data_IF_370364031363
#
_entry.id   IF_370364031363
#
_cell.length_a   1.000
_cell.length_b   1.000
_cell.length_c   1.000
_cell.angle_alpha   90.00
_cell.angle_beta   90.00
_cell.angle_gamma   90.00
#
_symmetry.space_group_name_H-M   'P 1'
#
loop_
_entity.id
_entity.type
_entity.pdbx_description
1 polymer ?
#
# COMPACT_ATOMS: atom_id res chain seq x y z
N UNK A 1 -13.90 2.58 -9.55
CA UNK A 1 -12.97 2.80 -10.83
C UNK A 1 -11.72 3.26 -11.30
N UNK A 2 -11.74 4.27 -10.40
CA UNK A 2 -10.67 4.77 -10.26
C UNK A 2 -9.92 4.31 -9.67
N UNK A 3 -9.54 3.33 -9.20
CA UNK A 3 -8.65 2.43 -8.53
C UNK A 3 -8.13 1.43 -9.27
N UNK A 4 -8.81 1.21 -10.10
CA UNK A 4 -8.51 -0.04 -11.17
C UNK A 4 -7.93 0.61 -12.68
N UNK A 5 -7.79 1.57 -12.75
CA UNK A 5 -7.04 2.48 -13.67
C UNK A 5 -5.73 3.67 -13.73
N UNK A 6 -4.78 3.68 -14.27
CA UNK A 6 -4.03 4.28 -14.17
C UNK A 6 -3.61 5.63 -15.17
N UNK A 7 -4.21 6.38 -15.69
CA UNK A 7 -3.87 7.51 -16.41
C UNK A 7 -2.62 8.19 -16.79
N UNK A 8 -2.26 7.61 -17.91
CA UNK A 8 -0.55 8.70 -18.48
C UNK A 8 -1.02 9.27 -19.70
N UNK A 9 -0.11 10.38 -19.37
CA UNK A 9 -0.55 11.75 -20.66
C UNK A 9 1.33 11.60 -21.17
N UNK A 10 1.05 11.84 -22.45
CA UNK A 10 2.20 12.00 -23.51
C UNK A 10 2.48 10.66 -24.42
N UNK A 11 1.37 9.83 -24.05
CA UNK A 11 1.52 8.46 -24.83
C UNK A 11 0.51 7.95 -25.88
N UNK A 12 0.41 7.64 -27.40
CA UNK A 12 -0.56 7.28 -28.23
C UNK A 12 -1.38 6.45 -27.36
N UNK A 13 -2.87 6.44 -27.77
CA UNK A 13 -4.28 5.64 -27.03
C UNK A 13 -3.32 4.21 -27.39
N UNK A 14 -3.03 4.02 -28.42
CA UNK A 14 -2.40 2.05 -29.02
C UNK A 14 -1.27 1.87 -28.17
N UNK A 15 -0.55 2.65 -26.75
CA UNK A 15 -0.35 2.15 -25.59
C UNK A 15 -0.87 1.36 -24.51
N UNK A 16 -2.41 2.01 -24.44
CA UNK A 16 -2.99 1.44 -23.18
C UNK A 16 -3.27 -0.02 -22.95
N UNK A 17 -2.70 -0.60 -22.01
CA UNK A 17 -2.71 -2.27 -21.83
C UNK A 17 -3.39 -2.43 -20.46
N UNK A 18 -3.97 -3.61 -20.28
CA UNK A 18 -4.11 -4.34 -19.35
C UNK A 18 -2.75 -4.81 -18.47
N UNK A 19 -2.54 -4.68 -17.10
CA UNK A 19 -1.75 -5.67 -16.40
C UNK A 19 -2.50 -6.29 -15.13
N UNK A 20 -1.76 -7.25 -15.07
CA UNK A 20 -2.23 -8.11 -13.73
C UNK A 20 -1.76 -7.49 -12.55
N UNK A 21 -2.25 -7.86 -11.31
CA UNK A 21 -2.12 -6.78 -10.12
C UNK A 21 -2.71 -5.29 -9.89
N UNK A 22 -2.01 -4.87 -9.09
CA UNK A 22 -2.68 -3.48 -8.99
C UNK A 22 -1.66 -2.56 -8.58
N UNK A 23 -2.14 -1.13 -9.34
CA UNK A 23 -1.08 -0.37 -9.42
C UNK A 23 -1.43 0.82 -8.78
N UNK A 24 -0.28 1.04 -7.91
CA UNK A 24 -0.71 2.06 -6.87
C UNK A 24 0.00 3.55 -7.02
N UNK A 25 -0.58 4.18 -7.18
CA UNK A 25 -0.78 6.03 -7.55
C UNK A 25 0.79 6.96 -6.80
N UNK A 26 1.59 5.72 -5.89
CA UNK A 26 2.86 5.89 -5.39
C UNK A 26 3.79 5.32 -5.37
N UNK A 27 5.23 6.36 -5.71
CA UNK A 27 6.21 5.37 -5.86
C UNK A 27 6.73 5.02 -4.02
N UNK A 28 7.74 4.22 -3.99
CA UNK A 28 8.37 3.49 -2.75
C UNK A 28 9.08 4.19 -2.09
N UNK A 29 8.25 4.69 -0.77
CA UNK A 29 9.85 5.25 0.22
C UNK A 29 11.02 4.56 0.42
N UNK A 30 10.68 3.16 0.63
CA UNK A 30 11.94 2.42 0.40
C UNK A 30 11.17 1.17 -0.43
N UNK A 31 12.60 1.02 -1.55
CA UNK A 31 12.09 -0.11 -2.49
C UNK A 31 12.98 -1.46 -2.46
N UNK A 32 13.02 -2.53 -1.89
CA UNK A 32 14.08 -3.40 -1.59
C UNK A 32 13.56 -4.79 -2.70
N UNK A 33 14.20 -4.77 -3.58
CA UNK A 33 13.56 -5.84 -4.85
C UNK A 33 13.52 -7.43 -3.98
N UNK A 34 12.42 -8.16 -4.03
CA UNK A 34 12.39 -9.22 -3.46
C UNK A 34 12.19 -10.27 -4.29
N UNK A 35 12.83 -11.64 -4.34
CA UNK A 35 12.16 -12.79 -5.38
C UNK A 35 10.75 -13.88 -4.71
N UNK A 36 10.38 -14.13 -5.53
CA UNK A 36 9.17 -14.50 -4.66
C UNK A 36 7.89 -14.17 -4.44
N UNK A 37 6.95 -15.37 -3.44
CA UNK A 37 6.15 -14.58 -2.73
C UNK A 37 6.56 -13.66 -1.87
N UNK A 38 5.76 -12.82 -1.40
CA UNK A 38 6.19 -11.44 -0.58
C UNK A 38 4.45 -11.44 0.21
N UNK A 39 5.53 -11.75 1.55
CA UNK A 39 4.36 -11.12 2.61
C UNK A 39 4.01 -9.54 2.73
N UNK A 40 2.80 -9.27 2.21
CA UNK A 40 2.38 -7.60 2.52
C UNK A 40 1.40 -7.55 4.28
N UNK A 41 1.94 -6.13 4.28
CA UNK A 41 0.84 -6.20 5.51
C UNK A 41 0.45 -4.72 5.32
N UNK A 42 -1.27 -4.53 5.92
CA UNK A 42 -1.68 -3.21 5.51
C UNK A 42 -1.53 -2.49 6.77
N UNK A 43 -0.94 -0.79 6.88
CA UNK A 43 -0.75 -0.06 8.48
C UNK A 43 -1.91 0.93 7.83
N UNK A 44 -2.48 1.12 9.23
CA UNK A 44 -3.75 2.35 9.29
C UNK A 44 -2.78 3.90 10.16
N UNK A 45 -1.76 3.31 10.91
CA UNK A 45 -0.96 4.20 11.62
C UNK A 45 0.66 4.28 11.44
N UNK A 46 1.38 5.23 12.38
CA UNK A 46 2.90 5.17 12.01
C UNK A 46 3.09 3.98 12.85
N UNK A 47 4.04 3.05 12.07
CA UNK A 47 4.98 2.14 13.07
C UNK A 47 5.64 3.01 14.57
N UNK A 48 6.46 3.83 14.46
CA UNK A 48 6.66 4.63 15.22
C UNK A 48 6.15 5.14 16.36
N UNK A 49 5.99 4.50 17.67
CA UNK A 49 4.90 5.47 18.30
C UNK A 49 5.17 6.85 18.82
N UNK A 50 3.72 7.30 19.04
CA UNK A 50 4.02 9.11 19.41
C UNK A 50 4.39 8.85 20.70
N UNK A 51 5.22 9.85 21.28
CA UNK A 51 5.14 10.41 22.64
C UNK A 51 4.07 10.92 23.67
N UNK A 52 3.34 10.91 22.67
CA UNK A 52 1.81 11.65 23.51
C UNK A 52 0.52 10.84 22.37
N UNK A 53 -0.74 10.97 23.01
CA UNK A 53 -1.69 10.51 22.51
C UNK A 53 -2.18 12.26 22.22
N UNK A 54 -3.20 12.01 20.73
CA UNK A 54 -3.95 13.43 20.55
C UNK A 54 -4.43 13.77 21.12
N UNK A 55 -4.22 15.45 21.32
CA UNK A 55 -4.93 15.85 22.50
C UNK A 55 -4.41 15.98 24.02
N UNK A 56 -2.96 15.31 23.42
CA UNK A 56 -2.31 14.98 25.03
C UNK A 56 -0.90 15.78 24.99
N UNK A 57 -0.85 17.03 26.06
CA UNK A 57 0.89 17.68 26.12
C UNK A 57 1.69 16.55 26.51
N UNK A 58 3.12 16.45 26.13
CA UNK A 58 3.96 15.92 26.40
C UNK A 58 5.05 16.63 27.01
N UNK A 59 4.80 17.09 28.88
CA UNK A 59 5.67 17.60 29.44
C UNK A 59 7.15 16.88 29.89
N UNK A 60 8.35 18.10 29.26
CA UNK A 60 9.14 17.74 29.41
C UNK A 60 10.34 18.24 30.99
N UNK A 61 10.54 17.92 31.94
CA UNK A 61 11.37 18.10 32.75
C UNK A 61 12.69 19.12 33.01
N UNK A 62 13.36 17.72 31.62
CA UNK A 62 14.56 17.52 31.45
C UNK A 62 15.02 17.11 30.18
N UNK A 63 16.11 17.67 29.82
CA UNK A 63 17.09 16.57 28.70
C UNK A 63 17.48 15.27 28.89
N UNK A 64 17.43 15.15 29.96
CA UNK A 64 17.45 13.73 29.85
C UNK A 64 15.98 12.91 30.00
N UNK A 65 15.15 13.65 30.85
CA UNK A 65 13.71 12.26 30.24
C UNK A 65 13.38 12.39 28.84
N UNK A 66 13.31 13.80 28.03
CA UNK A 66 13.41 13.72 26.48
C UNK A 66 14.35 12.96 25.68
N UNK A 67 15.60 12.51 25.97
CA UNK A 67 16.08 11.56 25.37
C UNK A 67 16.05 10.38 25.87
N UNK A 68 15.65 9.98 26.94
CA UNK A 68 15.22 8.95 27.79
C UNK A 68 13.90 8.40 26.45
N UNK A 69 13.08 9.34 26.42
CA UNK A 69 11.65 8.86 25.57
C UNK A 69 11.95 8.49 24.19
N UNK A 70 12.84 9.22 23.69
CA UNK A 70 13.27 9.44 22.19
C UNK A 70 13.69 7.97 22.33
N UNK A 71 14.84 7.67 22.99
CA UNK A 71 15.31 6.54 22.87
C UNK A 71 14.79 4.76 23.07
N UNK A 72 13.52 5.48 24.03
CA UNK A 72 12.51 4.44 23.85
C UNK A 72 11.59 4.13 22.90
N UNK A 73 11.47 4.95 21.85
CA UNK A 73 10.39 5.02 21.22
C UNK A 73 11.34 4.53 19.74
N UNK A 74 12.44 4.71 19.77
CA UNK A 74 13.57 4.27 18.65
C UNK A 74 13.37 2.48 19.24
N UNK A 75 13.89 2.14 19.82
CA UNK A 75 13.81 0.91 20.47
C UNK A 75 12.85 -0.04 20.51
N UNK A 76 11.60 0.52 20.61
CA UNK A 76 10.33 0.11 20.29
C UNK A 76 10.14 -0.09 18.85
N UNK A 77 10.15 1.22 18.30
CA UNK A 77 10.29 0.49 16.54
C UNK A 77 11.24 -0.24 16.33
N UNK A 78 12.61 -0.41 16.43
CA UNK A 78 13.32 -1.62 16.79
C UNK A 78 12.82 -2.91 16.41
N UNK A 79 12.18 -3.20 17.49
CA UNK A 79 11.50 -4.28 17.79
C UNK A 79 10.18 -4.67 17.38
N UNK A 80 9.67 -3.81 17.11
CA UNK A 80 8.37 -3.84 15.89
C UNK A 80 8.99 -4.64 14.63
N UNK A 81 10.00 -3.25 14.06
CA UNK A 81 10.90 -3.94 12.70
C UNK A 81 10.98 -5.37 12.50
N UNK A 82 11.93 -5.93 13.94
CA UNK A 82 12.56 -6.67 13.72
C UNK A 82 11.38 -8.35 13.75
N UNK A 83 10.37 -7.52 14.45
CA UNK A 83 8.96 -9.00 14.84
C UNK A 83 8.17 -8.33 13.21
N UNK A 84 8.38 -7.81 12.78
CA UNK A 84 7.59 -7.80 11.36
C UNK A 84 8.70 -8.66 10.65
N UNK A 85 9.89 -8.64 10.73
CA UNK A 85 10.97 -9.58 9.67
C UNK A 85 11.46 -10.69 10.01
N UNK A 86 10.76 -11.00 11.26
CA UNK A 86 10.46 -12.60 11.65
C UNK A 86 9.67 -13.51 11.25
N UNK A 87 8.42 -12.72 11.24
CA UNK A 87 7.35 -12.99 10.68
C UNK A 87 7.17 -12.89 8.73
N UNK A 88 8.70 -12.57 8.30
CA UNK A 88 9.05 -13.03 7.20
C UNK A 88 8.29 -11.83 5.89
N UNK A 89 7.43 -10.66 6.98
CA UNK A 89 7.18 -9.81 6.07
C UNK A 89 8.27 -8.77 5.45
N UNK A 90 7.43 -8.51 3.94
CA UNK A 90 8.49 -7.95 3.06
C UNK A 90 7.96 -6.51 2.49
N UNK A 91 6.47 -6.33 2.63
CA UNK A 91 6.04 -5.01 1.98
C UNK A 91 5.24 -4.64 3.23
N UNK A 92 5.19 -3.46 3.25
CA UNK A 92 4.47 -2.25 4.15
C UNK A 92 4.01 -1.62 3.04
N UNK A 93 2.57 -1.76 3.46
CA UNK A 93 1.43 -0.97 3.01
C UNK A 93 0.80 -0.08 3.58
N UNK A 94 0.97 1.12 3.81
CA UNK A 94 0.54 2.64 4.98
C UNK A 94 -0.54 3.29 4.51
N UNK A 95 -1.41 4.03 4.74
CA UNK A 95 -2.40 5.16 4.51
C UNK A 95 -1.70 6.31 5.15
N UNK A 96 -0.82 6.27 5.97
CA UNK A 96 0.03 7.20 6.37
C UNK A 96 1.44 7.59 5.85
N UNK A 97 2.12 8.68 6.01
CA UNK A 97 3.43 8.85 5.92
C UNK A 97 4.04 7.81 7.27
N UNK A 98 5.11 7.19 6.91
CA UNK A 98 5.88 6.45 7.85
C UNK A 98 7.12 7.59 8.27
N UNK A 99 8.01 7.36 9.94
CA UNK A 99 8.86 8.05 9.67
C UNK A 99 9.88 7.46 9.51
N UNK A 100 11.12 8.80 9.17
CA UNK A 100 12.83 8.16 8.43
C UNK A 100 13.06 6.91 9.17
N UNK A 101 12.75 6.62 10.45
CA UNK A 101 13.58 5.60 11.08
C UNK A 101 12.91 4.69 10.70
N UNK A 102 11.43 4.28 10.77
CA UNK A 102 10.74 3.50 9.78
C UNK A 102 11.51 2.62 8.71
N UNK A 103 11.86 4.22 7.81
CA UNK A 103 12.10 3.80 6.23
C UNK A 103 13.31 3.29 6.29
N UNK A 104 14.44 3.61 7.32
CA UNK A 104 15.70 3.10 7.61
C UNK A 104 15.63 2.08 7.99
N UNK A 105 15.30 1.33 8.98
CA UNK A 105 14.80 0.06 9.59
C UNK A 105 14.56 -1.31 8.16
N UNK A 106 13.63 -0.03 7.36
CA UNK A 106 12.83 -1.45 6.54
C UNK A 106 14.16 -1.61 5.15
N UNK A 107 14.82 -0.68 5.31
CA UNK A 107 16.14 -1.01 4.20
C UNK A 107 16.76 -1.99 4.79
N UNK A 108 17.19 -1.74 5.99
CA UNK A 108 18.11 -2.51 6.81
C UNK A 108 17.94 -3.85 7.20
N UNK A 109 16.08 -4.26 6.77
CA UNK A 109 15.45 -5.53 6.68
C UNK A 109 14.96 -6.15 5.65
N UNK A 110 15.25 -5.20 4.54
CA UNK A 110 14.72 -5.65 3.51
C UNK A 110 13.38 -5.91 2.93
N UNK A 111 12.89 -4.40 3.48
CA UNK A 111 11.22 -4.64 3.01
C UNK A 111 10.78 -3.54 2.47
N UNK A 112 10.15 -3.58 1.14
CA UNK A 112 9.17 -2.53 0.44
C UNK A 112 8.40 -1.81 1.34
N UNK A 113 8.45 -0.88 1.29
CA UNK A 113 7.41 0.57 2.01
C UNK A 113 6.89 1.62 0.80
N UNK A 114 5.40 1.24 0.64
CA UNK A 114 4.39 1.93 -0.50
C UNK A 114 3.70 2.88 1.20
N UNK A 115 3.68 4.23 0.86
CA UNK A 115 3.31 4.96 2.23
C UNK A 115 2.18 6.44 1.00
N UNK A 116 1.27 6.80 2.34
CA UNK A 116 -0.15 7.66 1.74
C UNK A 116 -0.39 7.23 0.88
N UNK A 117 -1.23 5.72 1.22
CA UNK A 117 -2.46 5.27 0.25
C UNK A 117 -3.46 5.98 0.67
N UNK A 118 -4.24 5.70 -0.15
CA UNK A 118 -5.45 6.59 -0.03
C UNK A 118 -6.41 5.32 0.53
N UNK A 119 -7.64 5.52 1.09
CA UNK A 119 -8.84 5.41 1.86
C UNK A 119 -9.32 4.29 0.88
N UNK A 120 -9.47 3.86 -0.52
CA UNK A 120 -10.25 3.78 -1.15
C UNK A 120 -8.94 2.54 -2.04
N UNK A 121 -7.74 2.63 -2.53
CA UNK A 121 -6.75 1.85 -2.61
C UNK A 121 -6.49 1.06 -1.01
N UNK A 122 -6.47 1.52 0.06
CA UNK A 122 -6.50 0.73 1.13
C UNK A 122 -7.99 -0.54 1.18
N UNK A 123 -8.84 -0.06 1.17
CA UNK A 123 -10.30 -0.61 0.94
C UNK A 123 -9.93 -1.95 0.17
N UNK A 124 -9.95 -1.20 -1.50
CA UNK A 124 -9.26 -2.21 -2.64
C UNK A 124 -8.79 -3.61 -2.37
N UNK A 125 -6.91 -3.17 -1.71
CA UNK A 125 -6.62 -3.93 -1.47
C UNK A 125 -7.20 -5.18 0.08
N UNK A 126 -7.66 -4.44 0.65
CA UNK A 126 -8.32 -5.52 2.06
C UNK A 126 -9.84 -6.52 1.29
N UNK A 127 -9.85 -5.91 0.51
CA UNK A 127 -11.13 -6.58 -0.55
C UNK A 127 -10.70 -7.77 -1.23
N UNK A 128 -9.79 -7.36 -2.31
CA UNK A 128 -8.56 -8.55 -3.06
C UNK A 128 -8.03 -9.29 -2.08
N UNK A 129 -7.85 -9.28 -0.63
CA UNK A 129 -6.87 -9.67 -0.43
C UNK A 129 -7.10 -10.59 1.66
N UNK A 130 -8.67 -9.94 1.35
CA UNK A 130 -9.69 -10.52 2.20
C UNK A 130 -8.95 -10.09 3.96
N UNK A 131 -8.18 -9.37 4.10
CA UNK A 131 -6.52 -9.09 4.99
C UNK A 131 -7.50 -7.44 6.08
N UNK A 132 -7.18 -7.78 7.16
CA UNK A 132 -7.40 -6.45 8.04
C UNK A 132 -6.00 -5.46 8.13
N UNK A 133 -6.35 -4.46 8.37
CA UNK A 133 -5.25 -3.47 8.67
C UNK A 133 -4.38 -3.86 9.80
N UNK A 134 -3.30 -3.97 9.94
CA UNK A 134 -2.62 -4.69 11.29
C UNK A 134 -2.72 -3.21 12.52
N UNK A 135 -2.66 -3.86 13.88
CA UNK A 135 -2.53 -2.62 14.72
C UNK A 135 -1.23 -3.11 15.43
N UNK A 136 -0.45 -2.31 15.24
CA UNK A 136 1.51 -2.40 16.04
C UNK A 136 1.35 -2.11 17.64
N UNK A 137 -0.07 -1.64 18.00
CA UNK A 137 -0.29 -1.15 19.50
C UNK A 137 -1.43 -1.89 19.93
N UNK A 138 -1.85 -2.81 19.51
CA UNK A 138 -2.45 -3.99 20.29
C UNK A 138 -2.30 -4.93 20.74
N UNK A 139 -3.19 -5.61 22.04
CA UNK A 139 -2.45 -6.71 22.91
C UNK A 139 -1.74 -7.76 22.70
N UNK A 140 -1.22 -7.98 21.47
CA UNK A 140 -0.61 -9.24 21.29
C UNK A 140 0.84 -8.62 20.27
N UNK A 141 1.96 -8.23 21.95
CA UNK A 141 3.22 -7.69 20.71
C UNK A 141 3.95 -8.88 20.60
N UNK A 142 3.67 -10.03 20.97
CA UNK A 142 4.11 -11.58 20.43
C UNK A 142 3.81 -12.44 19.80
N UNK A 143 2.98 -12.42 19.33
CA UNK A 143 2.00 -13.19 18.59
C UNK A 143 2.80 -13.30 16.86
N UNK A 144 1.92 -14.24 16.55
CA UNK A 144 1.87 -14.80 15.18
C UNK A 144 1.49 -12.99 14.52
N UNK A 145 1.91 -12.92 13.28
CA UNK A 145 0.91 -11.95 12.41
C UNK A 145 0.21 -12.65 11.70
N UNK A 146 -0.78 -12.72 11.89
CA UNK A 146 -2.50 -13.06 10.93
C UNK A 146 -2.91 -12.68 10.14
N UNK A 147 -2.60 -11.49 10.30
CA UNK A 147 -3.32 -10.52 8.98
C UNK A 147 -2.33 -10.23 7.73
N UNK A 148 -1.89 -10.84 7.11
CA UNK A 148 -0.88 -11.09 5.78
C UNK A 148 -1.71 -10.82 4.61
N UNK A 149 -1.46 -10.32 3.62
CA UNK A 149 -1.82 -11.06 2.41
C UNK A 149 -0.38 -11.14 1.32
N UNK A 150 -0.76 -12.50 0.90
CA UNK A 150 0.74 -12.74 -0.29
C UNK A 150 0.85 -12.00 -1.70
N UNK A 151 2.10 -11.29 -1.42
CA UNK A 151 2.08 -11.06 -3.35
C UNK A 151 3.14 -11.56 -3.73
N UNK A 152 2.74 -11.37 -5.00
CA UNK A 152 2.97 -12.58 -5.79
C UNK A 152 4.25 -11.70 -6.52
N UNK A 153 4.52 -10.47 -6.72
CA UNK A 153 5.44 -9.73 -7.22
C UNK A 153 5.10 -7.90 -6.78
N UNK A 154 6.11 -7.54 -6.36
CA UNK A 154 5.99 -6.40 -6.16
C UNK A 154 7.21 -5.68 -7.06
N UNK A 155 7.10 -4.25 -7.58
CA UNK A 155 8.54 -3.83 -8.66
C UNK A 155 7.98 -2.35 -8.60
N UNK A 156 8.68 -1.38 -8.86
CA UNK A 156 8.54 -0.13 -9.44
C UNK A 156 7.92 -0.16 -11.04
N UNK A 157 6.84 0.28 -11.34
CA UNK A 157 6.77 0.80 -12.59
C UNK A 157 7.14 2.17 -13.07
N UNK A 158 7.68 2.64 -14.57
CA UNK A 158 7.57 3.46 -14.91
C UNK A 158 7.00 3.87 -16.20
N UNK A 159 5.99 4.97 -15.60
CA UNK A 159 4.73 5.19 -16.95
C UNK A 159 4.89 6.36 -17.19
N UNK A 160 5.93 6.85 -18.02
CA UNK A 160 6.44 8.39 -18.93
C UNK A 160 7.25 8.47 -17.63
N UNK A 161 7.26 9.89 -17.12
CA UNK A 161 7.96 10.38 -15.85
C UNK A 161 7.61 10.12 -14.49
N UNK A 162 6.75 9.30 -14.20
CA UNK A 162 5.80 8.68 -12.94
C UNK A 162 6.60 7.68 -12.28
N UNK A 163 6.89 7.24 -11.77
CA UNK A 163 7.12 5.91 -10.99
C UNK A 163 5.97 5.58 -9.71
N UNK A 164 5.51 4.38 -10.04
CA UNK A 164 4.48 3.67 -9.61
C UNK A 164 4.61 2.55 -9.19
N UNK A 165 3.82 1.63 -7.94
CA UNK A 165 3.91 0.47 -7.32
C UNK A 165 3.49 -0.44 -8.22
N UNK A 166 3.76 -1.04 -8.82
CA UNK A 166 2.72 -1.99 -9.53
C UNK A 166 3.13 -3.75 -8.18
N UNK A 167 1.80 -4.07 -7.91
CA UNK A 167 2.04 -5.36 -6.87
C UNK A 167 0.65 -6.15 -7.38
N UNK A 168 0.87 -7.64 -7.74
CA UNK A 168 0.44 -8.62 -7.55
C UNK A 168 0.19 -9.36 -6.85
N UNK A 169 -1.15 -9.08 -5.98
CA UNK A 169 -1.74 -9.95 -5.17
C UNK A 169 -2.61 -11.64 -5.50
N UNK A 170 -2.17 -12.56 -4.27
CA UNK A 170 -3.04 -13.82 -4.31
C UNK A 170 -4.06 -13.02 -4.13
N UNK A 171 -5.35 -12.88 -4.52
CA UNK A 171 -6.63 -12.86 -4.91
C UNK A 171 -6.91 -14.22 -3.66
N UNK A 172 -8.18 -13.76 -2.92
CA UNK A 172 -8.81 -15.00 -1.62
C UNK A 172 -9.83 -15.60 -2.89
N UNK A 173 -10.35 -15.23 -3.79
CA UNK A 173 -11.45 -15.14 -4.99
C UNK A 173 -10.98 -15.67 -6.22
N UNK A 174 -11.94 -16.45 -6.83
CA UNK A 174 -11.54 -16.58 -8.56
C UNK A 174 -11.53 -15.20 -9.32
N UNK A 175 -11.21 -14.17 -8.62
CA UNK A 175 -11.44 -12.49 -9.00
C UNK A 175 -9.33 -12.45 -9.32
N UNK A 176 -8.99 -12.07 -10.16
CA UNK A 176 -7.76 -12.00 -9.85
C UNK A 176 -7.71 -10.24 -10.65
N UNK A 177 -6.96 -9.31 -9.65
CA UNK A 177 -6.91 -8.08 -9.98
C UNK A 177 -6.47 -7.94 -10.89
N UNK A 178 -6.75 -6.98 -11.60
CA UNK A 178 -5.87 -6.30 -13.29
C UNK A 178 -5.99 -4.55 -12.88
N UNK A 179 -5.26 -4.16 -13.43
CA UNK A 179 -4.94 -2.98 -13.47
C UNK A 179 -4.90 -2.20 -15.14
N UNK A 180 -5.73 -1.18 -15.47
CA UNK A 180 -5.75 -0.81 -16.84
C UNK A 180 -4.90 0.65 -16.81
N UNK A 181 -3.55 0.58 -17.85
CA UNK A 181 -2.87 2.01 -17.92
C UNK A 181 -3.66 2.50 -19.07
N UNK A 182 -4.24 3.76 -18.87
CA UNK A 182 -4.66 4.67 -19.85
C UNK A 182 -3.34 5.63 -20.48
N UNK A 183 -3.48 4.91 -21.79
CA UNK A 183 -2.62 6.41 -22.53
C UNK A 183 -2.75 7.11 -23.39
N UNK A 184 -2.96 8.03 -23.44
CA UNK A 184 -3.20 10.16 -23.76
C UNK A 184 -2.61 10.79 -24.19
N UNK A 185 -2.65 11.45 -25.07
CA UNK A 185 -1.74 12.41 -25.72
C UNK A 185 -2.09 13.36 -24.49
N UNK A 186 -3.22 13.85 -23.87
CA UNK A 186 -3.31 14.98 -23.07
C UNK A 186 -3.89 14.35 -22.00
N UNK A 187 -4.08 14.90 -20.95
CA UNK A 187 -5.52 14.47 -19.81
C UNK A 187 -6.76 14.01 -19.84
N UNK A 188 -7.55 15.09 -20.69
CA UNK A 188 -8.72 15.49 -21.16
C UNK A 188 -8.69 14.37 -22.02
N UNK A 189 -8.20 13.81 -22.74
CA UNK A 189 -8.78 12.27 -23.34
C UNK A 189 -8.99 11.47 -22.57
N UNK A 190 -7.66 11.63 -21.96
CA UNK A 190 -7.31 10.04 -20.78
C UNK A 190 -9.56 10.06 -19.81
N UNK A 191 -9.60 11.26 -19.38
CA UNK A 191 -10.92 11.46 -18.52
C UNK A 191 -12.09 10.98 -19.50
N UNK A 192 -11.91 11.37 -20.79
CA UNK A 192 -13.24 10.54 -21.69
C UNK A 192 -12.88 9.51 -21.87
N UNK A 193 -12.07 9.10 -22.27
CA UNK A 193 -11.82 7.43 -22.24
C UNK A 193 -11.95 6.88 -20.57
N UNK A 194 -11.65 7.31 -19.85
CA UNK A 194 -12.04 6.34 -18.31
C UNK A 194 -13.14 7.00 -17.97
N UNK A 195 -14.31 7.99 -18.36
CA UNK A 195 -15.28 8.04 -18.72
C UNK A 195 -16.08 7.06 -18.84
N UNK A 196 -15.68 6.81 -20.71
CA UNK A 196 -16.55 5.95 -21.37
C UNK A 196 -16.58 4.36 -20.86
N UNK A 197 -15.13 3.88 -20.24
CA UNK A 197 -15.29 2.72 -19.80
C UNK A 197 -15.51 2.36 -18.62
N UNK A 198 -15.89 3.67 -17.61
CA UNK A 198 -16.44 3.63 -16.12
C UNK A 198 -18.34 2.97 -16.76
N UNK A 199 -18.73 3.78 -17.77
CA UNK A 199 -19.73 3.55 -18.59
C UNK A 199 -20.10 1.87 -18.74
N UNK A 200 -19.31 1.57 -19.71
CA UNK A 200 -18.93 -0.02 -19.94
C UNK A 200 -19.34 -0.65 -19.06
N UNK A 201 -18.78 -0.51 -18.43
CA UNK A 201 -18.20 -1.42 -16.92
C UNK A 201 -19.58 -1.82 -16.24
N UNK A 202 -20.49 0.00 -15.82
CA UNK A 202 -21.59 0.29 -15.54
C UNK A 202 -22.74 -0.74 -16.04
N UNK A 203 -22.74 -0.71 -17.27
CA UNK A 203 -23.98 -1.32 -17.83
C UNK A 203 -23.39 -2.63 -18.29
N UNK A 204 -22.41 -3.63 -18.24
CA UNK A 204 -21.88 -4.82 -17.87
C UNK A 204 -22.30 -5.40 -16.64
N UNK A 205 -22.54 -4.43 -15.28
CA UNK A 205 -22.74 -4.61 -14.13
C UNK A 205 -23.96 -5.11 -14.06
N UNK A 206 -25.05 -4.33 -14.93
CA UNK A 206 -26.72 -4.08 -15.22
C UNK A 206 -26.93 -5.38 -15.60
N UNK A 207 -26.44 -5.95 -16.90
CA UNK A 207 -26.82 -7.13 -17.78
C UNK A 207 -26.66 -7.90 -16.83
N UNK A 208 -25.83 -8.50 -15.87
CA UNK A 208 -24.77 -9.30 -14.85
C UNK A 208 -25.99 -9.63 -13.70
N UNK A 209 -26.45 -8.48 -13.00
CA UNK A 209 -27.54 -8.33 -12.18
C UNK A 209 -28.95 -8.97 -12.44
N UNK A 210 -29.36 -8.67 -13.78
CA UNK A 210 -30.38 -9.54 -14.09
C UNK A 210 -30.63 -10.97 -14.32
N UNK A 211 -28.77 -11.59 -14.40
CA UNK A 211 -29.07 -13.13 -14.59
C UNK A 211 -29.06 -14.26 -13.22
N UNK A 212 -29.27 -13.22 -12.24
CA UNK A 212 -29.09 -13.89 -10.60
C UNK A 212 -30.65 -13.55 -10.50
N UNK A 213 -31.56 -13.68 -11.10
CA UNK A 213 -32.90 -13.20 -10.95
C UNK A 213 -34.23 -14.85 -10.93
#
# INVERSE_FOLDING_TARGET
FAELHAAVTGFPVASSRVLPGLILCRDFAAYCPADGELRAVLLTQPLRPALTAPGVEFIVDSECQYQASLRWASRRTEALMKHLQSNNVKLLLSSVKQDEVVISYAKLYGMSVVECLSSEEMALISEVTGILPYSPFGDSTHGEITETAVATFCQPLLLGSKRWAHIGFTSVCAFQPHCLILCGPVQGVNEQHAAALQGAFTMLQQLFKTVDQ
#
